data_IF_336512836495
#
_entry.id   IF_336512836495
#
_cell.length_a   1.000
_cell.length_b   1.000
_cell.length_c   1.000
_cell.angle_alpha   90.00
_cell.angle_beta   90.00
_cell.angle_gamma   90.00
#
_symmetry.space_group_name_H-M   'P 1'
#
loop_
_entity.id
_entity.type
_entity.pdbx_description
1 polymer ?
#
# COMPACT_ATOMS: atom_id res chain seq x y z
N UNK A 1 17.88 -20.65 1.63
CA UNK A 1 17.09 -19.96 1.92
C UNK A 1 15.50 -19.81 1.52
N UNK A 2 14.10 -19.65 2.46
CA UNK A 2 12.77 -19.14 1.92
C UNK A 2 12.52 -17.41 1.24
N UNK A 3 11.96 -17.54 0.42
CA UNK A 3 11.62 -15.88 -0.35
C UNK A 3 9.98 -16.14 -0.42
N UNK A 4 9.71 -14.88 -0.20
CA UNK A 4 8.46 -14.69 -0.23
C UNK A 4 8.59 -13.48 -1.77
N UNK A 5 7.61 -14.03 -2.74
CA UNK A 5 7.09 -12.69 -3.84
C UNK A 5 5.82 -12.86 -4.04
N UNK A 6 5.41 -11.08 -4.17
CA UNK A 6 4.19 -11.15 -4.82
C UNK A 6 3.69 -11.07 -5.98
N UNK A 7 2.83 -11.53 -6.82
CA UNK A 7 2.99 -11.74 -8.64
C UNK A 7 1.54 -10.86 -8.19
N UNK A 8 1.60 -9.97 -8.99
CA UNK A 8 0.29 -8.66 -8.98
C UNK A 8 -0.17 -8.60 -10.70
N UNK A 9 -1.46 -9.04 -10.95
CA UNK A 9 -2.05 -8.91 -12.00
C UNK A 9 -3.50 -7.60 -11.85
N UNK A 10 -3.05 -7.52 -13.03
CA UNK A 10 -4.82 -6.84 -13.04
C UNK A 10 -5.82 -7.70 -13.57
N UNK A 11 -6.93 -8.03 -12.45
CA UNK A 11 -8.20 -8.65 -12.52
C UNK A 11 -9.79 -8.14 -13.39
N UNK A 12 -10.25 -8.78 -14.05
CA UNK A 12 -10.90 -8.57 -15.08
C UNK A 12 -12.39 -8.42 -14.78
N UNK A 13 -13.29 -8.69 -13.84
CA UNK A 13 -14.18 -9.30 -13.62
C UNK A 13 -15.12 -8.70 -14.91
N UNK A 14 -16.71 -9.34 -14.82
CA UNK A 14 -17.51 -9.00 -14.72
C UNK A 14 -18.51 -8.19 -14.29
N UNK A 15 -19.39 -7.60 -14.56
CA UNK A 15 -20.53 -6.54 -14.37
C UNK A 15 -20.63 -7.18 -12.73
N UNK A 16 -21.51 -8.50 -12.42
CA UNK A 16 -21.83 -9.28 -11.86
C UNK A 16 -20.78 -10.04 -10.74
N UNK A 17 -19.59 -10.05 -10.90
CA UNK A 17 -18.34 -10.31 -10.14
C UNK A 17 -18.27 -9.14 -9.67
N UNK A 18 -17.91 -7.93 -10.30
CA UNK A 18 -17.62 -6.54 -9.92
C UNK A 18 -18.67 -6.12 -8.92
N UNK A 19 -19.64 -6.37 -8.88
CA UNK A 19 -20.98 -6.51 -7.67
C UNK A 19 -20.11 -6.80 -6.46
N UNK A 20 -20.73 -8.90 -6.35
CA UNK A 20 -19.79 -9.32 -5.66
C UNK A 20 -18.85 -9.54 -4.97
N UNK A 21 -17.96 -8.68 -5.49
CA UNK A 21 -15.91 -8.45 -5.39
C UNK A 21 -16.46 -7.20 -4.34
N UNK A 22 -17.02 -6.26 -4.81
CA UNK A 22 -17.43 -5.01 -4.18
C UNK A 22 -18.14 -5.04 -2.70
N UNK A 23 -18.67 -6.32 -2.48
CA UNK A 23 -19.85 -6.60 -1.25
C UNK A 23 -18.75 -6.97 -0.28
N UNK A 24 -18.19 -8.32 -0.72
CA UNK A 24 -16.82 -8.64 0.26
C UNK A 24 -15.82 -7.77 0.70
N UNK A 25 -14.96 -6.72 -0.50
CA UNK A 25 -14.58 -5.96 0.41
C UNK A 25 -15.07 -5.16 1.15
N UNK A 26 -16.29 -4.43 0.64
CA UNK A 26 -16.89 -3.70 2.10
C UNK A 26 -17.06 -3.87 2.95
N UNK A 27 -17.62 -5.21 2.93
CA UNK A 27 -17.59 -6.48 3.86
C UNK A 27 -16.44 -6.08 5.12
N UNK A 28 -15.50 -6.10 4.32
CA UNK A 28 -14.33 -6.41 5.10
C UNK A 28 -13.47 -5.39 5.75
N UNK A 29 -14.10 -3.90 5.19
CA UNK A 29 -13.87 -2.70 5.52
C UNK A 29 -14.90 -2.10 6.48
N UNK A 30 -16.16 -2.34 6.46
CA UNK A 30 -17.20 -2.22 7.67
C UNK A 30 -16.14 -3.26 9.13
N UNK A 31 -16.24 -4.01 8.80
CA UNK A 31 -15.68 -5.38 9.56
C UNK A 31 -14.71 -4.63 10.65
N UNK A 32 -13.60 -3.87 9.78
CA UNK A 32 -12.51 -3.63 10.47
C UNK A 32 -12.69 -2.37 10.48
N UNK A 33 -13.86 -1.43 10.81
CA UNK A 33 -14.27 0.01 11.38
C UNK A 33 -15.25 -0.59 12.69
N UNK A 34 -16.29 -1.22 12.63
CA UNK A 34 -16.50 -2.00 13.62
C UNK A 34 -16.04 -2.62 14.61
N UNK A 35 -15.08 -3.47 14.53
CA UNK A 35 -13.84 -4.07 15.68
C UNK A 35 -12.87 -2.97 15.50
N UNK A 36 -12.45 -1.80 14.85
CA UNK A 36 -11.61 -0.74 15.29
C UNK A 36 -12.81 -0.02 16.54
N UNK A 37 -13.75 0.47 16.16
CA UNK A 37 -14.39 1.14 17.41
C UNK A 37 -14.33 0.57 18.79
N UNK A 38 -14.85 -1.10 18.61
CA UNK A 38 -14.93 -2.00 19.98
C UNK A 38 -13.24 -1.89 20.56
N UNK A 39 -12.56 -2.04 19.77
CA UNK A 39 -10.90 -1.85 20.23
C UNK A 39 -10.83 -0.66 21.10
N UNK A 40 -11.17 0.26 20.72
CA UNK A 40 -10.92 1.64 21.09
C UNK A 40 -11.77 1.67 22.66
N UNK A 41 -13.02 0.83 22.84
CA UNK A 41 -13.61 0.82 24.01
C UNK A 41 -12.94 -0.32 25.39
N UNK A 42 -11.92 -1.19 24.91
CA UNK A 42 -11.07 -2.14 25.07
C UNK A 42 -10.24 -1.20 25.71
N UNK A 43 -9.40 -0.35 24.88
CA UNK A 43 -8.39 0.49 25.13
C UNK A 43 -8.30 1.28 26.17
N UNK A 44 -9.75 2.07 26.37
CA UNK A 44 -10.07 3.05 27.11
C UNK A 44 -10.22 2.46 28.55
N UNK A 45 -10.82 1.08 28.82
CA UNK A 45 -10.75 0.20 29.34
C UNK A 45 -9.25 -0.45 30.28
N UNK A 46 -8.23 -0.17 29.55
CA UNK A 46 -7.02 -0.83 30.05
C UNK A 46 -6.79 -2.86 29.37
N UNK A 47 -7.98 -3.25 28.58
CA UNK A 47 -8.46 -4.33 28.17
C UNK A 47 -7.17 -4.87 27.33
N UNK A 48 -6.67 -6.09 27.61
CA UNK A 48 -5.58 -6.75 26.38
C UNK A 48 -6.20 -7.04 25.13
N UNK A 49 -5.72 -5.98 23.67
CA UNK A 49 -5.76 -6.23 22.82
C UNK A 49 -4.51 -7.44 21.79
N UNK A 50 -5.11 -8.64 21.52
CA UNK A 50 -4.98 -9.56 20.48
C UNK A 50 -5.59 -9.72 19.82
N UNK A 51 -4.93 -10.63 18.58
CA UNK A 51 -5.84 -10.92 17.31
C UNK A 51 -6.79 -11.61 17.91
N UNK A 52 -6.87 -12.60 18.96
CA UNK A 52 -7.72 -14.19 19.11
C UNK A 52 -9.10 -12.83 19.62
N UNK A 53 -9.41 -11.95 21.02
CA UNK A 53 -9.94 -11.43 21.15
C UNK A 53 -11.17 -10.29 20.08
N UNK A 54 -9.73 -9.66 19.38
CA UNK A 54 -10.44 -9.19 17.99
C UNK A 54 -12.00 -9.86 17.59
N UNK A 55 -10.64 -11.48 16.71
CA UNK A 55 -11.40 -12.12 16.18
C UNK A 55 -12.46 -12.93 16.52
N UNK A 56 -12.55 -12.65 17.55
CA UNK A 56 -13.73 -13.36 18.15
C UNK A 56 -14.81 -12.58 18.45
N UNK A 57 -14.72 -11.04 17.92
CA UNK A 57 -15.95 -10.28 18.43
C UNK A 57 -16.26 -10.14 16.92
N UNK A 58 -15.98 -10.73 16.14
CA UNK A 58 -16.66 -10.81 14.77
C UNK A 58 -17.99 -12.06 14.84
N UNK A 59 -17.62 -12.99 15.77
CA UNK A 59 -19.60 -13.56 15.71
C UNK A 59 -20.42 -12.52 16.81
N UNK A 60 -19.92 -12.44 17.62
CA UNK A 60 -20.76 -10.86 18.16
C UNK A 60 -21.67 -9.69 17.14
N UNK A 61 -20.79 -9.67 15.88
CA UNK A 61 -21.06 -9.02 15.29
C UNK A 61 -21.79 -9.16 14.44
N UNK A 62 -21.79 -10.50 13.84
CA UNK A 62 -22.57 -10.85 12.68
C UNK A 62 -23.83 -11.36 13.55
N UNK A 63 -23.58 -11.87 14.78
CA UNK A 63 -25.35 -12.08 15.37
C UNK A 63 -26.07 -10.68 15.54
N UNK A 64 -25.59 -9.76 15.68
CA UNK A 64 -26.42 -8.48 15.60
C UNK A 64 -27.30 -8.46 14.36
N UNK A 65 -28.22 -7.96 14.65
CA UNK A 65 -29.60 -7.72 13.29
C UNK A 65 -29.11 -6.91 12.23
N UNK A 66 -28.46 -5.72 12.90
CA UNK A 66 -27.68 -4.42 11.61
C UNK A 66 -26.89 -4.99 11.00
N UNK A 67 -26.02 -6.17 11.19
CA UNK A 67 -25.09 -7.15 10.50
C UNK A 67 -25.43 -8.03 10.11
N UNK A 68 -26.60 -8.90 10.36
CA UNK A 68 -26.69 -10.05 9.78
C UNK A 68 -26.21 -10.43 8.15
N UNK A 69 -26.60 -9.30 7.50
CA UNK A 69 -26.13 -9.82 6.05
C UNK A 69 -24.62 -9.91 5.61
N UNK A 70 -23.48 -10.08 6.87
CA UNK A 70 -22.27 -10.75 7.09
C UNK A 70 -22.82 -11.87 6.75
N UNK A 71 -23.47 -12.59 7.08
CA UNK A 71 -23.42 -14.08 7.42
C UNK A 71 -23.52 -14.52 5.57
N UNK A 72 -23.62 -13.86 5.10
CA UNK A 72 -23.94 -14.35 3.30
C UNK A 72 -23.14 -13.80 2.80
N UNK A 73 -22.63 -12.20 2.89
CA UNK A 73 -22.15 -11.39 1.95
C UNK A 73 -20.73 -10.77 2.35
N UNK A 74 -20.41 -12.03 2.96
CA UNK A 74 -18.82 -11.71 3.44
C UNK A 74 -18.24 -13.43 3.47
N UNK A 75 -16.93 -13.10 3.27
CA UNK A 75 -16.10 -14.43 3.46
C UNK A 75 -15.42 -14.81 4.79
N UNK A 76 -15.67 -15.34 5.60
CA UNK A 76 -15.18 -15.37 6.72
C UNK A 76 -14.38 -15.60 7.04
N UNK A 77 -13.03 -16.30 6.35
CA UNK A 77 -11.24 -16.35 6.81
C UNK A 77 -10.55 -14.50 5.95
N UNK A 78 -11.78 -14.02 5.17
CA UNK A 78 -11.27 -12.92 4.90
C UNK A 78 -11.22 -12.09 5.68
N UNK A 79 -12.23 -12.18 6.42
CA UNK A 79 -12.49 -11.02 7.72
C UNK A 79 -11.78 -11.31 8.84
N UNK A 80 -11.59 -12.68 9.27
CA UNK A 80 -10.59 -13.40 10.10
C UNK A 80 -8.99 -12.30 9.65
N UNK A 81 -8.81 -12.80 8.53
CA UNK A 81 -7.45 -11.91 8.07
C UNK A 81 -7.41 -9.90 8.31
N UNK A 82 -8.57 -9.78 8.13
CA UNK A 82 -8.57 -8.01 8.33
C UNK A 82 -8.79 -7.78 9.55
N UNK A 83 -8.72 -8.64 10.66
CA UNK A 83 -8.74 -8.57 11.41
C UNK A 83 -7.43 -8.99 12.58
N UNK A 84 -7.06 -10.04 12.29
CA UNK A 84 -5.63 -9.53 12.24
C UNK A 84 -4.12 -8.32 11.85
N UNK A 85 -5.07 -8.05 10.50
CA UNK A 85 -4.25 -7.07 10.69
C UNK A 85 -4.53 -5.96 11.39
N UNK A 86 -5.81 -5.44 11.86
CA UNK A 86 -5.64 -5.03 12.56
C UNK A 86 -5.04 -4.93 13.77
N UNK A 87 -5.20 -6.63 14.69
CA UNK A 87 -4.25 -6.88 15.78
C UNK A 87 -2.86 -6.19 15.21
N UNK A 88 -2.48 -6.50 14.13
CA UNK A 88 -0.98 -5.91 13.78
C UNK A 88 -0.61 -4.48 14.19
N UNK A 89 -1.35 -3.85 13.23
CA UNK A 89 -1.61 -2.42 13.74
C UNK A 89 -1.64 -1.79 15.06
N UNK A 90 -2.80 -2.55 16.31
CA UNK A 90 -1.94 -2.35 17.41
C UNK A 90 -0.84 -2.74 17.91
N UNK A 91 -0.21 -4.08 17.83
CA UNK A 91 0.88 -4.39 18.19
C UNK A 91 2.22 -3.48 17.76
N UNK A 92 2.30 -3.03 16.57
CA UNK A 92 3.00 -1.53 16.34
C UNK A 92 2.63 -0.36 17.13
N UNK A 93 1.53 -0.38 17.49
CA UNK A 93 1.07 0.96 18.28
C UNK A 93 1.89 0.69 19.59
N UNK A 94 1.66 -0.37 20.57
CA UNK A 94 2.32 -0.80 21.61
C UNK A 94 4.13 -0.57 21.58
N UNK A 95 4.84 -1.16 20.06
CA UNK A 95 6.07 -1.39 19.90
C UNK A 95 6.67 0.11 20.56
N UNK A 96 7.43 -0.31 21.51
CA UNK A 96 8.36 1.33 22.01
C UNK A 96 9.46 1.79 20.93
N UNK A 97 10.03 0.93 19.89
CA UNK A 97 11.09 1.24 18.82
C UNK A 97 9.99 1.76 17.44
N UNK A 98 8.56 1.51 17.54
CA UNK A 98 8.16 2.35 16.55
C UNK A 98 7.86 3.33 16.92
N UNK A 99 7.58 3.58 18.16
CA UNK A 99 7.12 5.04 19.07
C UNK A 99 8.85 5.71 19.16
N UNK A 100 9.99 5.49 19.31
CA UNK A 100 11.11 6.05 19.13
C UNK A 100 11.51 6.69 17.75
N UNK A 101 10.91 5.43 16.49
CA UNK A 101 11.33 6.32 15.53
C UNK A 101 10.53 7.27 14.75
N UNK A 102 9.05 6.93 15.41
CA UNK A 102 8.07 8.19 15.28
C UNK A 102 8.57 9.68 15.61
N UNK A 103 9.16 9.73 17.05
CA UNK A 103 9.66 10.54 18.03
C UNK A 103 10.30 11.63 17.12
N UNK A 104 11.84 11.27 16.15
CA UNK A 104 12.86 11.36 15.71
C UNK A 104 12.14 11.89 14.25
N UNK A 105 10.78 11.52 13.61
CA UNK A 105 10.34 11.79 12.65
C UNK A 105 8.82 12.46 12.49
N UNK A 106 8.76 13.58 13.77
CA UNK A 106 7.58 14.26 14.13
C UNK A 106 7.55 15.42 13.16
N UNK A 107 6.55 15.62 12.11
CA UNK A 107 6.30 16.53 11.68
C UNK A 107 4.94 17.24 12.72
N UNK A 108 5.23 19.31 12.63
CA UNK A 108 4.23 19.47 13.00
C UNK A 108 2.90 19.25 14.10
N UNK A 109 2.33 19.11 15.26
CA UNK A 109 1.56 19.25 15.84
C UNK A 109 0.28 19.11 15.02
N UNK A 110 -0.27 17.88 14.86
CA UNK A 110 -1.92 17.36 14.15
C UNK A 110 -2.60 18.27 15.45
N UNK A 111 -4.04 18.30 15.15
CA UNK A 111 -5.34 19.23 15.84
C UNK A 111 -5.53 17.32 16.61
N UNK A 112 -5.81 17.64 17.94
CA UNK A 112 -5.83 16.52 18.19
C UNK A 112 -7.44 15.94 17.90
N UNK A 113 -7.45 14.59 17.64
CA UNK A 113 -9.01 14.23 17.10
C UNK A 113 -9.03 13.11 18.66
N UNK A 114 -10.67 13.15 18.26
CA UNK A 114 -11.19 12.51 19.65
C UNK A 114 -12.02 11.41 19.48
N UNK A 115 -12.34 10.12 19.68
CA UNK A 115 -13.16 9.24 19.56
C UNK A 115 -14.16 8.68 20.40
N UNK A 116 -15.46 9.26 20.49
CA UNK A 116 -16.83 9.16 21.50
C UNK A 116 -17.17 7.51 22.01
N UNK A 117 -16.50 7.60 23.12
CA UNK A 117 -17.18 5.93 24.10
C UNK A 117 -18.39 6.18 24.29
N UNK A 118 -18.45 4.65 24.28
CA UNK A 118 -20.05 4.63 24.44
C UNK A 118 -20.82 4.77 26.26
N UNK A 119 -19.68 4.99 26.76
CA UNK A 119 -19.82 5.69 28.25
C UNK A 119 -20.55 7.44 28.08
N UNK A 120 -19.91 7.93 26.59
CA UNK A 120 -20.18 8.99 26.56
C UNK A 120 -18.75 9.88 26.50
N UNK A 121 -17.82 9.38 27.32
CA UNK A 121 -16.37 9.91 27.41
C UNK A 121 -15.91 9.81 26.07
N UNK A 122 -14.87 11.00 26.24
CA UNK A 122 -13.94 10.83 24.86
C UNK A 122 -12.35 10.81 25.18
N UNK A 123 -12.05 9.40 24.00
CA UNK A 123 -10.95 9.03 23.87
C UNK A 123 -10.24 10.08 23.32
N UNK A 124 -8.79 10.42 23.21
CA UNK A 124 -7.87 11.47 22.71
C UNK A 124 -7.25 9.58 21.45
N UNK A 125 -7.05 10.05 20.09
CA UNK A 125 -6.28 8.99 19.21
C UNK A 125 -5.32 9.53 19.38
N UNK A 126 -4.38 8.99 19.75
CA UNK A 126 -2.93 9.11 19.75
C UNK A 126 -2.56 9.01 18.63
N UNK A 127 -1.57 9.26 18.32
CA UNK A 127 -0.51 8.60 16.87
C UNK A 127 -0.31 7.40 16.74
N UNK A 128 -0.04 7.14 15.63
CA UNK A 128 0.48 5.78 15.47
C UNK A 128 -0.81 4.59 15.58
N UNK A 129 -1.77 4.73 16.83
CA UNK A 129 -3.20 4.03 16.91
C UNK A 129 -3.82 3.45 15.25
N UNK A 130 -4.40 2.83 14.93
CA UNK A 130 -4.69 1.78 14.01
C UNK A 130 -6.01 3.34 13.73
N UNK A 131 -5.90 3.49 12.09
CA UNK A 131 -7.11 4.49 11.22
C UNK A 131 -8.35 3.60 10.85
N UNK A 132 -9.22 4.32 10.64
CA UNK A 132 -10.13 4.53 9.69
C UNK A 132 -10.15 3.82 8.68
N UNK A 133 -10.76 3.11 7.89
CA UNK A 133 -10.87 2.95 6.72
C UNK A 133 -11.94 3.10 5.80
N UNK A 134 -11.49 4.28 4.60
CA UNK A 134 -12.94 5.22 4.15
C UNK A 134 -12.83 4.40 2.63
N UNK A 135 -14.45 4.12 2.30
CA UNK A 135 -14.94 4.27 0.80
C UNK A 135 -14.02 5.04 -0.09
N UNK A 136 -13.74 6.57 0.29
CA UNK A 136 -13.04 7.68 -0.42
C UNK A 136 -11.72 7.02 -0.85
N UNK A 137 -11.41 6.44 -0.36
CA UNK A 137 -10.27 6.06 -0.42
C UNK A 137 -9.28 4.99 -1.43
N UNK A 138 -10.60 4.69 -1.87
CA UNK A 138 -10.63 3.36 -2.84
C UNK A 138 -9.58 2.75 -2.63
N UNK A 139 -9.16 1.78 -1.83
CA UNK A 139 -7.81 1.11 -1.73
C UNK A 139 -8.67 -0.36 -0.52
N UNK A 140 -9.66 -0.43 -1.22
CA UNK A 140 -10.45 -1.74 -0.34
C UNK A 140 -9.58 -3.07 -0.80
N UNK A 141 -9.59 -3.75 0.30
CA UNK A 141 -8.67 -5.38 0.10
C UNK A 141 -9.17 -6.42 0.88
N UNK A 142 -9.47 -7.56 0.15
CA UNK A 142 -9.81 -8.52 1.08
C UNK A 142 -8.40 -9.78 0.70
N UNK A 143 -7.58 -10.40 1.76
CA UNK A 143 -6.93 -11.69 1.82
C UNK A 143 -7.69 -13.09 1.99
N UNK A 144 -6.99 -13.85 1.02
CA UNK A 144 -7.96 -14.81 1.54
C UNK A 144 -6.32 -16.00 1.48
N UNK A 145 -6.35 -16.73 2.43
CA UNK A 145 -5.43 -17.63 3.02
C UNK A 145 -6.17 -19.07 3.04
N UNK A 146 -4.99 -20.12 2.85
CA UNK A 146 -5.51 -21.50 2.51
C UNK A 146 -5.76 -21.37 0.86
N UNK A 147 -4.51 -21.25 -0.35
CA UNK A 147 -5.50 -21.30 -1.44
C UNK A 147 -5.93 -21.94 -2.12
N UNK A 148 -5.50 -23.35 -2.18
CA UNK A 148 -6.21 -24.30 -2.84
C UNK A 148 -7.77 -25.08 -2.07
N UNK A 149 -7.78 -24.36 -1.06
CA UNK A 149 -9.50 -24.86 -0.21
C UNK A 149 -10.36 -23.57 -1.08
N UNK A 150 -9.77 -22.38 -0.97
CA UNK A 150 -10.22 -20.94 -1.24
C UNK A 150 -10.23 -20.54 -2.94
N UNK A 151 -9.19 -20.74 -2.98
CA UNK A 151 -9.09 -19.94 -4.56
C UNK A 151 -8.13 -21.55 -5.43
N UNK A 152 -8.13 -21.04 -6.87
CA UNK A 152 -7.95 -22.32 -7.75
C UNK A 152 -6.91 -20.96 -8.85
N UNK A 153 -6.05 -21.14 -9.66
CA UNK A 153 -5.70 -20.59 -10.60
C UNK A 153 -5.59 -21.84 -11.73
N UNK A 154 -6.40 -21.41 -12.72
CA UNK A 154 -6.67 -21.76 -14.49
C UNK A 154 -6.01 -21.66 -15.62
N UNK A 155 -4.77 -21.63 -16.01
CA UNK A 155 -4.17 -20.74 -17.05
C UNK A 155 -4.46 -19.25 -16.60
N UNK A 156 -4.99 -18.22 -16.82
CA UNK A 156 -5.15 -16.66 -16.75
C UNK A 156 -6.59 -16.28 -15.78
N UNK A 157 -6.86 -17.30 -15.20
CA UNK A 157 -8.14 -17.43 -14.57
C UNK A 157 -8.32 -17.82 -12.94
N UNK A 158 -8.36 -17.11 -12.32
CA UNK A 158 -8.71 -17.52 -10.70
C UNK A 158 -10.15 -17.88 -10.26
N UNK A 159 -10.10 -18.99 -10.08
CA UNK A 159 -11.37 -18.76 -8.74
C UNK A 159 -11.52 -18.28 -7.36
N UNK A 160 -12.35 -17.61 -7.36
CA UNK A 160 -12.53 -16.91 -6.18
C UNK A 160 -14.20 -17.76 -5.36
N UNK A 161 -13.67 -17.41 -4.19
CA UNK A 161 -15.22 -17.84 -2.91
C UNK A 161 -16.11 -16.90 -3.26
N UNK A 162 -17.69 -17.37 -2.64
CA UNK A 162 -18.73 -16.42 -2.35
C UNK A 162 -19.15 -16.78 -3.48
N UNK A 163 -19.39 -17.41 -4.53
CA UNK A 163 -20.48 -17.32 -6.24
C UNK A 163 -19.28 -16.32 -7.10
N UNK A 164 -18.19 -15.87 -6.77
CA UNK A 164 -17.55 -15.29 -7.52
C UNK A 164 -17.22 -15.94 -9.16
N UNK A 165 -16.88 -17.25 -8.54
CA UNK A 165 -16.39 -18.13 -9.73
C UNK A 165 -15.12 -17.40 -10.31
N UNK A 166 -14.76 -18.17 -11.39
CA UNK A 166 -13.73 -18.08 -12.35
C UNK A 166 -13.82 -16.45 -13.02
N UNK A 167 -12.44 -15.92 -12.58
CA UNK A 167 -12.19 -14.16 -12.81
C UNK A 167 -11.10 -14.02 -13.70
N UNK A 168 -11.29 -13.66 -14.88
CA UNK A 168 -10.09 -13.74 -16.08
C UNK A 168 -8.85 -12.44 -15.04
N UNK A 169 -7.92 -12.34 -15.54
CA UNK A 169 -6.97 -11.31 -15.20
C UNK A 169 -5.45 -11.51 -15.94
N UNK A 170 -4.98 -10.84 -16.32
CA UNK A 170 -4.04 -10.43 -17.33
C UNK A 170 -2.54 -11.12 -16.47
N UNK A 171 -2.33 -11.94 -17.37
CA UNK A 171 -1.03 -13.08 -17.04
C UNK A 171 0.16 -12.12 -17.98
N UNK A 172 0.96 -11.29 -17.05
CA UNK A 172 1.94 -10.95 -17.90
C UNK A 172 3.55 -11.78 -17.32
N UNK A 173 3.76 -12.51 -16.67
CA UNK A 173 4.32 -13.44 -16.24
C UNK A 173 3.49 -14.87 -15.37
N UNK A 174 4.81 -15.70 -15.10
CA UNK A 174 4.49 -16.99 -14.70
C UNK A 174 4.64 -16.95 -13.29
N UNK A 175 3.63 -17.33 -12.53
CA UNK A 175 3.37 -17.31 -11.03
C UNK A 175 4.75 -18.05 -10.61
N UNK A 176 5.55 -18.14 -9.91
CA UNK A 176 6.81 -19.17 -9.55
C UNK A 176 6.80 -19.44 -7.95
N UNK A 177 6.78 -20.50 -7.68
CA UNK A 177 6.64 -20.99 -5.95
C UNK A 177 5.11 -21.68 -6.02
N UNK A 178 4.87 -21.93 -4.61
CA UNK A 178 3.93 -22.13 -3.63
C UNK A 178 2.91 -21.26 -3.62
N UNK A 179 2.10 -21.06 -4.03
CA UNK A 179 1.12 -19.73 -3.78
C UNK A 179 0.10 -19.97 -2.13
N UNK A 180 0.73 -19.34 -1.46
CA UNK A 180 -0.02 -19.32 0.06
C UNK A 180 -1.01 -18.77 0.08
N UNK A 181 -0.72 -17.53 -0.18
CA UNK A 181 -2.15 -16.15 -0.21
C UNK A 181 -2.41 -15.51 -1.35
N UNK A 182 -3.56 -15.19 -1.74
CA UNK A 182 -4.51 -14.11 -2.58
C UNK A 182 -4.74 -12.84 -1.58
N UNK A 183 -4.64 -11.76 -2.75
CA UNK A 183 -5.36 -10.64 -2.46
C UNK A 183 -5.79 -10.44 -3.10
N UNK A 184 -7.46 -9.86 -3.18
CA UNK A 184 -8.15 -9.16 -4.27
C UNK A 184 -8.18 -7.51 -3.36
N UNK A 185 -7.28 -6.72 -4.67
CA UNK A 185 -7.71 -5.15 -3.75
C UNK A 185 -8.52 -4.44 -5.14
N UNK A 186 -9.36 -3.77 -5.08
CA UNK A 186 -9.80 -2.21 -5.34
C UNK A 186 -9.13 -1.30 -5.81
N UNK A 187 -7.95 -0.55 -6.56
CA UNK A 187 -7.62 0.74 -7.00
C UNK A 187 -7.82 1.50 -7.90
N UNK A 188 -8.08 2.52 -8.03
CA UNK A 188 -8.40 3.45 -8.95
C UNK A 188 -9.80 3.06 -9.57
N UNK A 189 -10.48 2.59 -9.13
CA UNK A 189 -11.35 1.95 -10.17
C UNK A 189 -11.38 0.51 -10.37
N UNK A 190 -10.23 -0.10 -10.95
CA UNK A 190 -9.92 -1.27 -11.42
C UNK A 190 -9.10 -2.44 -9.93
N UNK A 191 -9.60 -3.72 -10.79
CA UNK A 191 -9.67 -4.49 -9.88
C UNK A 191 -7.84 -5.35 -10.19
N UNK A 192 -7.65 -5.99 -9.10
CA UNK A 192 -6.05 -6.37 -9.01
C UNK A 192 -6.18 -8.18 -7.88
N UNK A 193 -5.49 -9.06 -8.89
CA UNK A 193 -5.61 -9.78 -8.05
C UNK A 193 -3.71 -9.96 -7.38
N UNK A 194 -3.27 -10.36 -6.21
CA UNK A 194 -1.79 -10.26 -6.05
C UNK A 194 -1.98 -12.21 -5.60
N UNK A 195 -1.04 -12.32 -6.09
CA UNK A 195 -0.48 -13.68 -5.50
C UNK A 195 0.86 -14.09 -4.70
N UNK A 196 0.43 -14.32 -3.09
CA UNK A 196 1.49 -14.39 -2.63
C UNK A 196 1.82 -15.93 -2.58
N UNK A 197 3.56 -15.86 -2.77
CA UNK A 197 4.15 -17.02 -3.09
C UNK A 197 5.56 -17.21 -2.47
N UNK A 198 5.54 -18.56 -2.06
CA UNK A 198 6.98 -18.94 -1.48
C UNK A 198 7.30 -19.76 -2.14
N UNK A 199 9.05 -19.54 -2.09
CA UNK A 199 9.68 -20.25 -3.41
C UNK A 199 11.12 -20.49 -1.89
N UNK A 200 12.06 -21.81 -2.35
CA UNK A 200 13.26 -22.12 -1.45
C UNK A 200 14.07 -21.79 -2.78
N UNK A 201 15.41 -20.81 -2.31
CA UNK A 201 16.12 -20.85 -3.35
C UNK A 201 17.55 -21.18 -2.05
N UNK A 202 18.55 -21.48 -3.13
CA UNK A 202 19.67 -22.04 -2.42
C UNK A 202 20.12 -21.24 -1.42
N UNK A 203 21.11 -21.83 -0.61
CA UNK A 203 21.83 -21.43 0.55
C UNK A 203 22.56 -20.62 0.06
N UNK A 204 22.90 -19.19 0.14
CA UNK A 204 23.85 -18.41 -0.31
C UNK A 204 24.01 -18.67 -1.70
N UNK A 205 22.95 -18.24 -3.04
CA UNK A 205 22.81 -18.22 -4.24
C UNK A 205 24.55 -17.12 -4.93
N UNK A 206 24.94 -17.94 -5.32
CA UNK A 206 26.34 -17.50 -6.31
C UNK A 206 25.92 -16.22 -7.47
N UNK A 207 26.02 -15.33 -7.48
CA UNK A 207 25.60 -14.58 -8.39
C UNK A 207 26.34 -14.58 -9.61
N UNK A 208 26.08 -14.57 -10.56
CA UNK A 208 26.53 -15.13 -11.88
C UNK A 208 27.60 -14.50 -12.31
N UNK A 209 27.63 -12.65 -12.08
CA UNK A 209 28.54 -12.16 -12.16
C UNK A 209 29.69 -11.78 -10.78
N UNK A 210 30.88 -11.90 -11.04
CA UNK A 210 31.88 -11.19 -10.44
C UNK A 210 31.91 -9.61 -10.35
N UNK A 211 31.32 -8.99 -10.83
CA UNK A 211 31.23 -7.34 -10.99
C UNK A 211 31.06 -6.93 -10.18
N UNK A 212 31.62 -5.63 -9.77
CA UNK A 212 30.82 -4.98 -8.36
C UNK A 212 30.67 -3.09 -9.47
N UNK A 213 29.48 -2.53 -8.82
CA UNK A 213 29.07 -0.99 -9.45
C UNK A 213 28.81 -0.21 -8.38
N UNK A 214 29.39 0.91 -9.00
CA UNK A 214 28.64 1.89 -8.01
C UNK A 214 28.05 2.73 -8.65
N UNK A 215 26.68 3.37 -7.77
CA UNK A 215 25.59 3.98 -8.51
C UNK A 215 25.43 5.83 -7.30
N UNK A 216 25.47 6.45 -7.96
CA UNK A 216 25.18 7.94 -7.74
C UNK A 216 23.76 8.35 -8.14
N UNK A 217 23.06 9.25 -7.18
CA UNK A 217 21.27 9.04 -7.50
C UNK A 217 21.14 10.61 -7.49
N UNK A 218 20.85 10.91 -8.81
CA UNK A 218 20.53 11.96 -9.00
C UNK A 218 19.15 12.70 -9.47
N UNK A 219 18.77 13.94 -9.66
CA UNK A 219 17.57 14.57 -9.76
C UNK A 219 17.55 14.59 -11.67
N UNK A 220 18.78 15.48 -11.86
CA UNK A 220 18.58 15.49 -14.09
C UNK A 220 19.44 14.44 -14.18
N UNK A 221 19.94 13.47 -13.73
CA UNK A 221 20.71 11.75 -13.88
C UNK A 221 20.23 11.18 -13.03
N UNK A 222 19.22 10.39 -12.86
CA UNK A 222 18.65 8.96 -12.27
C UNK A 222 19.82 8.78 -11.47
N UNK A 223 20.84 7.80 -12.47
CA UNK A 223 21.89 7.47 -11.64
C UNK A 223 22.85 7.55 -13.17
N UNK A 224 24.48 7.68 -12.02
CA UNK A 224 25.46 7.95 -12.55
C UNK A 224 25.92 6.50 -12.15
N UNK A 225 26.68 5.76 -12.75
CA UNK A 225 27.49 4.66 -12.59
C UNK A 225 28.91 4.68 -12.25
N UNK A 226 30.28 4.14 -11.86
CA UNK A 226 30.84 4.07 -11.50
C UNK A 226 31.98 3.44 -13.06
N UNK A 227 31.00 2.83 -14.08
CA UNK A 227 31.84 3.03 -15.64
C UNK A 227 31.54 3.90 -16.51
N UNK A 228 30.84 5.40 -15.60
CA UNK A 228 30.42 6.69 -16.47
C UNK A 228 29.34 6.43 -17.41
N UNK A 229 28.49 5.05 -17.13
CA UNK A 229 26.94 5.37 -17.87
C UNK A 229 26.02 6.27 -17.49
N UNK A 230 25.23 6.60 -17.78
CA UNK A 230 23.97 7.80 -17.36
C UNK A 230 22.30 6.88 -17.32
N UNK A 231 21.56 6.68 -16.92
CA UNK A 231 20.46 6.85 -16.70
C UNK A 231 19.64 7.78 -16.56
N UNK A 232 19.01 8.21 -17.58
CA UNK A 232 17.85 9.30 -17.09
C UNK A 232 17.00 9.17 -16.29
N UNK A 233 16.05 10.43 -16.23
CA UNK A 233 15.06 10.13 -15.48
C UNK A 233 13.80 10.24 -16.29
N UNK A 234 12.89 9.46 -15.91
CA UNK A 234 11.44 9.30 -16.40
C UNK A 234 10.53 10.30 -16.31
N UNK A 235 10.90 11.15 -15.39
CA UNK A 235 10.01 12.34 -14.58
C UNK A 235 8.75 12.39 -14.47
N UNK A 236 8.02 11.34 -14.19
CA UNK A 236 6.64 10.97 -14.92
C UNK A 236 5.38 11.52 -14.10
N UNK A 237 5.71 12.55 -13.01
CA UNK A 237 4.60 12.99 -12.54
C UNK A 237 5.18 15.09 -13.66
N UNK A 238 6.37 14.99 -13.34
CA UNK A 238 6.60 16.27 -14.00
C UNK A 238 5.98 16.48 -15.04
N UNK A 239 5.76 15.36 -16.09
CA UNK A 239 5.66 15.00 -17.41
C UNK A 239 3.53 15.28 -17.93
N UNK A 240 3.28 14.41 -16.45
CA UNK A 240 1.53 14.84 -16.20
C UNK A 240 1.27 16.28 -15.44
N UNK A 241 2.13 16.96 -14.71
CA UNK A 241 1.86 18.10 -13.91
C UNK A 241 0.84 19.07 -14.27
N UNK A 242 1.16 19.59 -15.60
CA UNK A 242 -0.53 20.40 -16.10
C UNK A 242 -1.28 19.98 -16.25
N UNK A 243 -1.76 18.49 -16.78
CA UNK A 243 -3.26 17.90 -17.05
C UNK A 243 -3.77 17.65 -15.63
N UNK A 244 -3.06 17.30 -14.36
CA UNK A 244 -3.27 17.04 -13.12
C UNK A 244 -3.66 18.63 -12.57
N UNK A 245 -2.76 19.63 -12.98
CA UNK A 245 -3.39 20.65 -12.22
C UNK A 245 -4.75 21.34 -13.08
N UNK A 246 -4.76 20.93 -14.31
CA UNK A 246 -6.44 20.99 -14.78
C UNK A 246 -7.12 20.73 -14.27
N UNK A 247 -6.93 19.31 -14.07
CA UNK A 247 -8.30 18.34 -13.14
C UNK A 247 -8.46 18.99 -11.68
N UNK A 248 -7.76 18.91 -11.23
CA UNK A 248 -7.51 19.57 -10.03
C UNK A 248 -8.30 20.99 -9.70
N UNK A 249 -8.11 21.97 -10.82
CA UNK A 249 -8.59 23.21 -10.81
C UNK A 249 -10.05 22.77 -11.75
N UNK A 250 -10.70 21.67 -11.98
CA UNK A 250 -12.04 21.45 -12.38
C UNK A 250 -12.81 20.62 -11.23
N UNK A 251 -11.51 20.28 -10.24
CA UNK A 251 -12.46 19.18 -9.28
C UNK A 251 -12.90 21.00 -7.99
N UNK A 252 -11.83 21.54 -8.22
CA UNK A 252 -12.48 22.67 -7.36
C UNK A 252 -13.59 23.51 -7.56
N UNK A 253 -13.97 23.99 -8.67
CA UNK A 253 -15.50 24.39 -8.97
C UNK A 253 -16.59 23.40 -9.09
N UNK A 254 -16.67 22.00 -8.34
CA UNK A 254 -17.62 21.17 -8.12
C UNK A 254 -17.75 21.02 -6.27
N UNK A 255 -19.16 20.91 -6.45
CA UNK A 255 -19.83 20.48 -5.57
C UNK A 255 -19.42 19.94 -5.09
N UNK A 256 -18.87 19.68 -3.77
CA UNK A 256 -18.18 18.67 -2.84
C UNK A 256 -19.31 17.07 -2.35
N UNK A 257 -18.66 16.08 -2.72
CA UNK A 257 -19.04 15.22 -2.53
C UNK A 257 -20.65 14.93 -3.53
N UNK A 258 -20.82 15.24 -4.10
CA UNK A 258 -21.22 15.47 -5.55
C UNK A 258 -21.27 14.31 -6.63
N UNK A 259 -22.20 14.07 -7.20
CA UNK A 259 -21.24 13.21 -8.79
C UNK A 259 -20.94 13.36 -9.29
N UNK A 260 -20.87 14.80 -9.96
CA UNK A 260 -19.69 15.50 -10.87
C UNK A 260 -18.54 15.30 -10.48
N UNK A 261 -18.31 15.85 -8.89
CA UNK A 261 -17.25 15.97 -7.76
C UNK A 261 -16.57 14.19 -7.99
N UNK A 262 -17.05 13.41 -7.36
CA UNK A 262 -16.66 12.10 -7.47
C UNK A 262 -15.96 11.89 -8.92
N UNK A 263 -16.77 11.85 -9.87
CA UNK A 263 -16.37 11.70 -11.50
C UNK A 263 -15.12 12.28 -11.07
N UNK A 264 -14.88 13.57 -11.61
CA UNK A 264 -13.82 13.99 -11.44
C UNK A 264 -12.58 13.74 -10.54
N UNK A 265 -12.99 13.17 -9.38
CA UNK A 265 -12.09 12.81 -8.21
C UNK A 265 -11.48 11.61 -8.74
N UNK A 266 -12.24 10.69 -9.52
CA UNK A 266 -11.99 9.51 -10.06
C UNK A 266 -10.84 9.57 -11.15
N UNK A 267 -11.35 10.76 -11.95
CA UNK A 267 -9.99 11.06 -13.42
C UNK A 267 -8.74 10.89 -12.09
N UNK A 268 -8.79 11.72 -11.67
CA UNK A 268 -7.21 12.35 -10.81
C UNK A 268 -6.54 10.90 -9.98
N UNK A 269 -7.64 10.27 -9.62
CA UNK A 269 -6.69 9.42 -8.84
C UNK A 269 -6.45 8.21 -10.31
N UNK A 270 -6.79 8.21 -10.82
CA UNK A 270 -6.85 7.36 -12.07
C UNK A 270 -5.28 7.53 -12.61
N UNK A 271 -5.26 9.12 -12.50
CA UNK A 271 -3.74 9.94 -13.01
C UNK A 271 -2.54 9.87 -12.31
N UNK A 272 -2.93 9.70 -11.00
CA UNK A 272 -1.80 9.69 -10.09
C UNK A 272 -1.89 7.99 -9.91
N UNK A 273 -2.33 7.20 -10.37
CA UNK A 273 -2.12 5.45 -10.65
C UNK A 273 -1.39 5.56 -11.42
N UNK A 274 -1.63 6.06 -13.20
CA UNK A 274 -0.42 5.91 -13.48
C UNK A 274 0.70 7.00 -14.22
N UNK A 275 0.96 7.18 -13.40
CA UNK A 275 2.08 8.29 -13.19
C UNK A 275 2.85 7.40 -12.35
N UNK A 276 1.99 6.73 -10.96
CA UNK A 276 2.69 5.52 -9.94
C UNK A 276 3.14 4.61 -10.42
N UNK A 277 2.69 4.10 -11.80
CA UNK A 277 2.92 2.48 -12.78
C UNK A 277 3.92 3.20 -13.25
N UNK A 278 4.41 4.07 -13.98
CA UNK A 278 5.32 4.03 -15.25
C UNK A 278 6.46 4.19 -14.50
N UNK A 279 6.65 5.01 -12.97
CA UNK A 279 7.51 5.25 -12.20
C UNK A 279 8.06 3.60 -11.53
N UNK A 280 7.19 3.22 -10.98
CA UNK A 280 7.52 1.70 -10.91
C UNK A 280 7.95 0.97 -11.71
N UNK A 281 7.25 0.58 -12.48
CA UNK A 281 7.61 0.06 -13.92
C UNK A 281 9.31 -0.01 -14.62
N UNK A 282 9.39 1.64 -14.46
CA UNK A 282 10.73 2.14 -14.72
C UNK A 282 11.75 1.68 -13.95
N UNK A 283 11.85 2.20 -12.55
CA UNK A 283 12.47 1.92 -11.59
C UNK A 283 12.41 -0.03 -11.96
N UNK A 284 11.48 -0.77 -11.68
CA UNK A 284 11.66 -2.28 -12.02
C UNK A 284 12.67 -2.63 -12.88
N UNK A 285 12.44 -2.12 -14.06
CA UNK A 285 13.63 -2.90 -15.35
C UNK A 285 14.71 -2.07 -15.23
N UNK A 286 15.32 -0.67 -14.39
CA UNK A 286 16.57 -0.59 -14.36
C UNK A 286 17.22 -1.31 -12.88
N UNK A 287 16.67 -1.65 -11.90
CA UNK A 287 17.05 -2.09 -11.22
C UNK A 287 17.00 -3.93 -11.71
N UNK A 288 16.23 -4.43 -12.54
CA UNK A 288 16.41 -5.59 -12.75
C UNK A 288 17.80 -5.87 -13.96
N UNK A 289 17.86 -5.03 -14.36
CA UNK A 289 18.99 -4.58 -15.05
C UNK A 289 20.53 -4.63 -14.49
N UNK A 290 20.82 -3.78 -13.50
CA UNK A 290 21.98 -3.07 -12.76
C UNK A 290 22.04 -4.49 -11.56
N UNK A 291 20.73 -5.46 -10.92
CA UNK A 291 21.02 -6.45 -10.54
C UNK A 291 21.56 -7.80 -11.11
N UNK A 292 20.70 -8.13 -12.05
CA UNK A 292 21.58 -9.23 -13.01
C UNK A 292 22.83 -9.23 -13.65
N UNK A 293 23.68 -7.89 -13.80
CA UNK A 293 24.75 -7.56 -14.41
C UNK A 293 26.17 -7.39 -13.15
N UNK A 294 25.54 -7.54 -11.92
CA UNK A 294 26.77 -6.80 -11.00
C UNK A 294 26.10 -7.49 -9.27
N UNK A 295 27.08 -8.52 -9.08
CA UNK A 295 27.37 -9.07 -7.70
C UNK A 295 27.20 -7.81 -6.58
N UNK A 296 27.67 -6.62 -6.38
CA UNK A 296 27.47 -5.88 -5.38
C UNK A 296 27.55 -4.85 -6.64
N UNK A 297 26.71 -3.96 -5.46
CA UNK A 297 26.02 -2.68 -6.08
C UNK A 297 26.28 -1.72 -4.76
N UNK A 298 27.31 -0.42 -4.97
CA UNK A 298 27.23 0.36 -3.62
C UNK A 298 26.43 1.62 -4.08
N UNK A 299 25.96 2.15 -2.85
CA UNK A 299 24.97 3.12 -3.01
C UNK A 299 24.86 3.97 -2.21
N UNK A 300 24.61 5.18 -2.34
CA UNK A 300 24.83 6.40 -1.22
C UNK A 300 23.25 6.11 -0.12
N UNK A 301 23.80 6.17 1.09
CA UNK A 301 22.44 6.23 2.08
C UNK A 301 21.81 7.50 1.71
N UNK A 302 20.84 7.76 0.96
CA UNK A 302 19.88 9.23 0.72
C UNK A 302 19.08 8.70 1.56
N UNK A 303 18.92 9.90 2.44
CA UNK A 303 18.08 10.27 3.77
C UNK A 303 16.65 10.94 3.09
N UNK A 304 16.63 10.53 1.98
CA UNK A 304 14.71 11.05 1.43
C UNK A 304 14.21 11.36 2.30
N UNK A 305 13.72 11.43 3.19
CA UNK A 305 12.86 11.82 4.18
C UNK A 305 13.39 13.05 4.61
N UNK A 306 14.57 13.42 5.00
CA UNK A 306 14.88 14.56 5.47
C UNK A 306 15.24 15.49 4.25
N UNK A 307 15.36 15.20 3.21
CA UNK A 307 15.61 15.86 1.76
C UNK A 307 14.63 16.88 1.29
N UNK A 308 13.71 15.77 1.51
CA UNK A 308 12.04 16.34 1.00
C UNK A 308 11.19 16.79 2.18
N UNK A 309 11.89 17.30 3.43
CA UNK A 309 11.07 18.52 4.31
C UNK A 309 10.74 19.43 3.60
N UNK A 310 9.58 20.04 4.70
CA UNK A 310 8.95 21.28 4.25
C UNK A 310 9.90 22.69 4.71
N UNK A 311 9.71 23.52 3.87
CA UNK A 311 10.32 24.91 4.61
C UNK A 311 9.47 25.91 4.69
N UNK A 312 8.25 25.36 5.27
CA UNK A 312 7.58 26.64 5.34
C UNK A 312 7.60 27.17 6.88
N UNK A 313 8.15 26.26 7.29
CA UNK A 313 8.53 27.15 8.76
C UNK A 313 7.11 27.06 9.63
N UNK A 314 7.05 27.25 11.07
CA UNK A 314 6.30 27.66 11.64
C UNK A 314 5.48 29.16 11.59
N UNK A 315 4.44 29.00 12.62
CA UNK A 315 3.62 30.33 12.61
C UNK A 315 4.54 31.22 13.18
N UNK A 316 5.19 31.35 14.34
CA UNK A 316 6.11 32.54 15.07
C UNK A 316 7.58 32.37 14.12
N UNK A 317 8.14 31.31 13.55
CA UNK A 317 9.13 31.64 12.39
C UNK A 317 9.32 30.74 11.23
N UNK A 318 8.43 32.03 10.06
CA UNK A 318 8.23 31.50 8.80
C UNK A 318 9.21 30.95 7.75
N UNK A 319 9.27 30.05 7.01
CA UNK A 319 10.19 29.49 6.22
C UNK A 319 10.92 30.10 4.96
N UNK A 320 11.66 30.32 4.89
CA UNK A 320 12.63 30.93 3.56
C UNK A 320 12.81 29.70 2.18
N UNK A 321 12.10 31.07 1.34
CA UNK A 321 12.41 29.95 -0.35
C UNK A 321 11.44 28.74 -0.21
N UNK A 322 10.61 28.85 0.28
CA UNK A 322 9.20 27.75 0.51
C UNK A 322 8.85 27.04 -0.63
N UNK A 323 8.26 28.22 -1.94
CA UNK A 323 8.57 27.78 -3.19
C UNK A 323 9.68 27.24 -4.07
N UNK A 324 10.64 27.34 -3.94
CA UNK A 324 12.05 26.67 -4.46
C UNK A 324 12.23 24.97 -3.80
N UNK A 325 11.62 25.20 -2.71
CA UNK A 325 12.01 24.24 -2.05
C UNK A 325 11.05 23.11 -2.19
N UNK A 326 9.59 23.83 -1.81
CA UNK A 326 8.57 22.88 -2.88
C UNK A 326 8.78 22.09 -4.02
N UNK A 327 9.24 22.71 -4.88
CA UNK A 327 9.64 22.35 -6.01
C UNK A 327 10.93 21.32 -6.49
N UNK A 328 11.58 21.41 -5.54
CA UNK A 328 12.92 20.51 -5.30
C UNK A 328 11.98 19.43 -4.50
N UNK A 329 11.33 19.08 -3.60
CA UNK A 329 10.62 17.99 -3.07
C UNK A 329 10.04 17.41 -4.32
N UNK A 330 9.10 17.77 -4.70
CA UNK A 330 8.73 17.11 -6.15
C UNK A 330 9.56 16.67 -7.03
N UNK A 331 10.68 17.30 -7.37
CA UNK A 331 11.78 16.40 -8.45
C UNK A 331 12.07 15.83 -7.37
N UNK A 332 12.95 15.44 -6.36
CA UNK A 332 13.08 14.66 -5.74
C UNK A 332 12.58 12.90 -5.14
N UNK A 333 11.09 13.47 -5.18
CA UNK A 333 10.02 12.21 -4.94
C UNK A 333 9.61 11.53 -6.06
N UNK A 334 9.60 12.04 -7.33
CA UNK A 334 9.48 11.93 -8.32
C UNK A 334 10.71 10.76 -9.29
N UNK A 335 11.60 10.81 -8.29
CA UNK A 335 13.01 10.13 -9.12
C UNK A 335 12.44 8.53 -8.45
N UNK A 336 11.72 8.21 -6.87
CA UNK A 336 11.69 7.69 -6.23
C UNK A 336 12.57 6.58 -5.64
N UNK A 337 14.00 7.55 -4.77
CA UNK A 337 14.95 6.54 -4.82
C UNK A 337 14.27 5.68 -4.19
N UNK A 338 14.07 5.89 -3.00
CA UNK A 338 14.23 4.99 -1.61
C UNK A 338 12.99 3.75 -2.57
N UNK A 339 12.21 3.79 -3.15
CA UNK A 339 11.90 2.73 -4.00
C UNK A 339 12.85 1.58 -4.85
N UNK A 340 13.67 2.50 -5.65
CA UNK A 340 15.11 2.02 -5.89
C UNK A 340 15.88 1.04 -5.09
N UNK A 341 16.29 1.53 -4.52
CA UNK A 341 16.90 1.12 -3.54
C UNK A 341 16.42 0.00 -2.66
N UNK A 342 15.24 0.15 -2.12
CA UNK A 342 14.27 -1.03 -1.72
C UNK A 342 14.55 -2.38 -2.76
N UNK A 343 14.47 -1.85 -3.94
CA UNK A 343 14.38 -3.19 -5.04
C UNK A 343 15.39 -3.54 -5.64
N UNK A 344 16.33 -2.67 -5.41
CA UNK A 344 17.91 -3.32 -5.46
C UNK A 344 18.54 -4.04 -4.23
N UNK A 345 18.30 -4.16 -3.43
CA UNK A 345 18.39 -4.58 -2.36
C UNK A 345 17.91 -5.87 -2.12
N UNK A 346 16.12 -6.25 -2.01
CA UNK A 346 15.83 -7.25 -2.34
C UNK A 346 16.17 -8.16 -3.75
N UNK A 347 16.50 -7.42 -4.51
CA UNK A 347 16.78 -8.60 -6.18
C UNK A 347 17.97 -8.89 -5.31
N UNK A 348 19.42 -8.09 -5.48
CA UNK A 348 20.80 -8.82 -5.01
C UNK A 348 20.53 -10.34 -3.82
N UNK A 349 19.27 -9.50 -2.32
CA UNK A 349 19.05 -11.46 -1.68
C UNK A 349 18.95 -12.28 -2.52
N UNK A 350 18.19 -12.26 -3.56
CA UNK A 350 17.58 -13.24 -4.26
C UNK A 350 18.44 -13.88 -5.33
N UNK A 351 19.66 -13.32 -5.94
CA UNK A 351 20.45 -13.65 -6.68
C UNK A 351 21.78 -13.95 -5.90
N UNK A 352 21.82 -13.94 -5.15
CA UNK A 352 23.28 -13.57 -3.92
C UNK A 352 24.12 -12.71 -3.72
#
# INVERSE_FOLDING_TARGET
>A
MKINKAYKFRLEPNAEQGVMLTQLVGSARLVWNQILAMSFEMFAKGEFINATNLVNKITGLKNDPDFAYLKTCSNAVSLQQKIRDLASAWARFFDPKVHARYKENKKKPRKPKFFKLADGTELQLRPLMPQWKRKSDQNDSMRLVQFDKYCKVQGNRVKLPNGVGFVKFRKSQDIIGTIKNVTISKKSGRWYVSFGTERELAQNPIHPSKTAIGIDLGISKLITTSNSEVIKPKNSFKANQIKLAALQRQLSRKVLFSQNWKKQNSKIQKLHHHIANIRHDYLHKITTTISKNHAMIACEDLKVANMSKSASGSVEKKGKNVKAKSGLNKSILDQGWGMMVNMLEYKQQWQG
#
